data_IF_103229817211
#
_entry.id   IF_103229817211
#
_cell.length_a   1.000
_cell.length_b   1.000
_cell.length_c   1.000
_cell.angle_alpha   90.00
_cell.angle_beta   90.00
_cell.angle_gamma   90.00
#
_symmetry.space_group_name_H-M   'P 1'
#
loop_
_entity.id
_entity.type
_entity.pdbx_description
1 polymer ?
#
# COMPACT_ATOMS: atom_id res chain seq x y z
N UNK A 1 -1.17 -2.17 29.40
CA UNK A 1 -0.46 -2.08 28.47
C UNK A 1 -1.80 -1.93 27.10
N UNK A 2 -1.72 -1.33 26.53
CA UNK A 2 -2.46 -0.77 25.27
C UNK A 2 -2.32 -0.96 23.69
N UNK A 3 -3.54 -1.69 23.88
CA UNK A 3 -3.44 -2.50 22.47
C UNK A 3 -2.52 -1.65 21.37
N UNK A 4 -1.60 -1.73 20.38
CA UNK A 4 -1.22 -0.88 19.09
C UNK A 4 -2.27 -0.52 18.10
N UNK A 5 -3.58 -1.60 18.03
CA UNK A 5 -5.03 -0.88 17.51
C UNK A 5 -5.29 -0.18 18.02
N UNK A 6 -5.19 0.80 18.60
CA UNK A 6 -5.45 1.84 19.34
C UNK A 6 -5.92 2.92 17.97
N UNK A 7 -6.90 2.92 17.77
CA UNK A 7 -7.54 4.03 16.65
C UNK A 7 -6.48 5.70 17.01
N UNK A 8 -5.96 5.90 18.03
CA UNK A 8 -5.38 7.14 18.28
C UNK A 8 -3.70 6.28 17.97
N UNK A 9 -2.90 5.57 18.17
CA UNK A 9 -1.67 5.49 18.07
C UNK A 9 -1.52 5.26 16.07
N UNK A 10 -2.24 4.50 15.66
CA UNK A 10 -3.02 4.84 14.73
C UNK A 10 -2.43 5.75 13.76
N UNK A 11 -3.47 6.69 14.01
CA UNK A 11 -3.98 7.50 13.65
C UNK A 11 -2.91 9.03 13.55
N UNK A 12 -1.81 8.40 14.49
CA UNK A 12 -0.31 9.74 15.01
C UNK A 12 0.49 8.85 13.73
N UNK A 13 0.66 7.41 13.60
CA UNK A 13 1.21 7.25 12.84
C UNK A 13 1.31 7.37 11.20
N UNK A 14 -0.10 7.40 10.93
CA UNK A 14 -0.65 8.15 9.26
C UNK A 14 -0.38 9.61 9.44
N UNK A 15 -0.80 10.29 10.46
CA UNK A 15 -0.27 11.44 10.77
C UNK A 15 1.30 12.21 10.20
N UNK A 16 1.82 11.52 10.58
CA UNK A 16 3.73 11.27 10.68
C UNK A 16 3.66 10.93 8.86
N UNK A 17 3.39 10.19 8.20
CA UNK A 17 3.59 9.54 6.92
C UNK A 17 3.22 10.65 6.26
N UNK A 18 2.04 11.33 6.52
CA UNK A 18 1.42 12.45 5.74
C UNK A 18 2.35 14.20 6.22
N UNK A 19 2.86 14.38 6.48
CA UNK A 19 3.32 15.26 6.87
C UNK A 19 4.72 15.25 5.45
N UNK A 20 4.73 16.97 5.25
CA UNK A 20 5.65 17.68 3.53
C UNK A 20 6.95 16.88 4.67
N UNK A 21 7.35 17.27 5.83
CA UNK A 21 8.67 17.03 6.57
C UNK A 21 8.40 15.67 8.05
N UNK A 22 9.11 15.18 8.07
CA UNK A 22 9.60 14.30 9.32
C UNK A 22 10.83 13.86 9.66
N UNK A 23 10.92 13.53 11.08
CA UNK A 23 12.84 13.20 11.43
C UNK A 23 12.70 11.44 11.11
N UNK A 24 13.55 11.11 10.25
CA UNK A 24 13.76 9.46 10.19
C UNK A 24 13.65 8.15 11.16
N UNK A 25 13.76 9.05 12.45
CA UNK A 25 13.08 7.84 13.31
C UNK A 25 11.95 7.99 13.54
N UNK A 26 11.29 8.99 13.11
CA UNK A 26 9.60 8.74 13.05
C UNK A 26 8.73 8.59 12.30
N UNK A 27 9.66 8.74 10.90
CA UNK A 27 8.84 8.36 9.68
C UNK A 27 9.06 6.32 9.61
N UNK A 28 10.27 5.96 10.63
CA UNK A 28 10.66 4.60 10.71
C UNK A 28 9.73 4.08 11.71
N UNK A 29 9.46 4.95 12.24
CA UNK A 29 8.67 4.49 14.14
C UNK A 29 7.13 4.20 13.32
N UNK A 30 6.59 5.35 12.07
CA UNK A 30 5.03 5.44 11.91
C UNK A 30 5.03 4.22 10.91
N UNK A 31 5.86 4.06 9.98
CA UNK A 31 6.21 3.14 8.96
C UNK A 31 5.67 1.66 9.86
N UNK A 32 7.03 1.19 11.10
CA UNK A 32 6.63 0.05 11.09
C UNK A 32 5.60 -0.31 12.66
N UNK A 33 4.77 1.04 13.03
CA UNK A 33 3.64 0.70 13.20
C UNK A 33 2.52 0.39 12.88
N UNK A 34 2.14 1.19 11.45
CA UNK A 34 1.37 0.87 10.48
C UNK A 34 1.34 -0.62 10.17
N UNK A 35 2.51 -0.96 9.66
CA UNK A 35 2.96 -2.65 9.31
C UNK A 35 2.67 -3.21 9.79
N UNK A 36 2.65 -3.21 11.60
CA UNK A 36 2.24 -4.48 12.38
C UNK A 36 1.25 -4.44 12.58
N UNK A 37 0.69 -3.20 12.85
CA UNK A 37 -0.69 -3.05 13.01
C UNK A 37 -1.72 -4.30 11.49
N UNK A 38 -1.38 -4.22 10.22
CA UNK A 38 -1.24 -4.95 9.36
C UNK A 38 -1.08 -6.31 9.74
N UNK A 39 -0.19 -7.36 11.01
CA UNK A 39 -0.13 -8.59 11.55
C UNK A 39 -0.75 -9.45 12.37
N UNK A 40 -1.11 -10.44 12.52
CA UNK A 40 -1.87 -10.85 13.79
C UNK A 40 -0.78 -10.67 14.53
N UNK A 41 -1.58 -10.33 16.01
CA UNK A 41 -0.43 -10.61 17.48
C UNK A 41 -0.44 -12.22 17.63
N UNK A 42 1.60 -11.81 17.55
CA UNK A 42 2.36 -12.85 18.21
C UNK A 42 3.28 -11.78 19.68
N UNK A 43 3.18 -12.57 20.54
CA UNK A 43 3.52 -11.99 21.92
C UNK A 43 5.32 -11.76 21.57
N UNK A 44 5.80 -12.10 20.81
CA UNK A 44 7.17 -11.82 20.87
C UNK A 44 7.37 -10.38 19.87
N UNK A 45 6.75 -9.60 20.06
CA UNK A 45 6.25 -8.46 19.22
C UNK A 45 7.20 -7.12 19.48
N UNK A 46 7.68 -7.02 20.60
CA UNK A 46 8.18 -5.99 20.90
C UNK A 46 9.63 -5.30 20.76
N UNK A 47 10.37 -6.36 20.95
CA UNK A 47 11.97 -6.34 20.90
C UNK A 47 12.25 -6.20 19.44
N UNK A 48 11.61 -7.18 18.76
CA UNK A 48 11.53 -7.18 17.49
C UNK A 48 11.05 -5.55 16.45
N UNK A 49 10.15 -5.39 17.25
CA UNK A 49 9.43 -4.03 16.77
C UNK A 49 10.40 -3.10 17.15
N UNK A 50 11.20 -2.70 18.21
CA UNK A 50 12.59 -1.48 18.21
C UNK A 50 13.67 -1.96 17.32
N UNK A 51 14.15 -3.33 17.10
CA UNK A 51 15.11 -3.55 16.03
C UNK A 51 14.29 -3.72 14.36
N UNK A 52 13.10 -3.41 14.35
CA UNK A 52 13.02 -2.89 12.85
C UNK A 52 12.94 -1.46 12.93
N UNK A 53 12.32 -0.89 13.90
CA UNK A 53 12.26 0.69 13.41
C UNK A 53 13.65 0.72 13.34
N UNK A 54 14.76 0.59 14.37
CA UNK A 54 16.11 0.79 14.09
C UNK A 54 16.74 0.66 12.88
N UNK A 55 16.38 -0.71 12.25
CA UNK A 55 16.60 -1.13 11.04
C UNK A 55 16.17 0.20 10.07
N UNK A 56 14.93 0.27 9.47
CA UNK A 56 14.61 1.44 9.01
C UNK A 56 14.84 2.87 9.02
N UNK A 57 15.45 2.97 10.53
CA UNK A 57 15.70 4.51 10.41
C UNK A 57 17.45 4.75 9.82
N UNK A 58 18.00 3.51 10.00
CA UNK A 58 19.82 3.51 9.51
C UNK A 58 19.41 3.50 7.83
N UNK A 59 18.41 2.78 7.51
CA UNK A 59 18.28 2.51 5.68
C UNK A 59 17.36 4.02 5.67
N UNK A 60 17.16 4.85 5.94
CA UNK A 60 16.38 6.01 6.12
C UNK A 60 17.59 7.16 5.48
N UNK A 61 18.87 6.78 6.78
CA UNK A 61 20.00 8.15 7.15
C UNK A 61 20.62 7.36 5.10
N UNK A 62 20.75 6.03 5.44
CA UNK A 62 21.88 6.09 4.07
C UNK A 62 21.24 6.07 3.06
N UNK A 63 20.11 6.40 2.78
CA UNK A 63 19.09 7.33 1.18
C UNK A 63 20.08 8.91 0.52
N UNK A 64 20.29 9.47 2.55
CA UNK A 64 21.36 10.56 1.82
C UNK A 64 20.01 11.55 1.21
N UNK A 65 18.88 11.59 1.63
CA UNK A 65 17.53 12.40 1.05
C UNK A 65 17.69 13.80 1.76
N UNK A 66 17.25 14.98 0.59
CA UNK A 66 16.99 15.94 0.91
C UNK A 66 16.78 16.26 2.20
N UNK A 67 17.47 17.34 3.14
CA UNK A 67 16.38 17.59 4.31
C UNK A 67 15.53 18.96 4.02
N UNK A 68 15.03 18.82 4.52
CA UNK A 68 13.90 19.90 4.90
C UNK A 68 14.72 21.32 4.90
N UNK A 69 14.41 22.03 3.97
CA UNK A 69 15.10 23.07 3.53
C UNK A 69 14.63 24.57 4.52
N UNK A 70 13.93 24.58 4.93
CA UNK A 70 13.22 25.33 6.01
C UNK A 70 13.84 25.04 7.66
N UNK A 71 14.52 23.69 7.79
CA UNK A 71 14.66 23.03 8.87
C UNK A 71 15.88 22.25 8.78
N UNK A 72 16.98 22.66 8.19
CA UNK A 72 18.08 21.68 7.84
C UNK A 72 18.48 21.21 9.43
N UNK A 73 18.22 22.07 10.55
CA UNK A 73 19.44 21.37 11.21
C UNK A 73 18.29 19.98 11.91
N UNK A 74 17.10 20.29 11.67
CA UNK A 74 16.47 18.68 12.17
C UNK A 74 16.69 17.67 11.89
N UNK A 75 17.52 17.55 10.49
CA UNK A 75 17.61 16.12 9.62
C UNK A 75 16.48 15.25 9.10
N UNK A 76 15.09 16.32 9.32
CA UNK A 76 13.58 15.98 8.55
C UNK A 76 13.87 15.69 7.50
N UNK A 77 13.59 14.53 6.76
CA UNK A 77 13.74 14.45 5.28
C UNK A 77 12.07 14.56 4.82
N UNK A 78 11.36 13.84 3.55
CA UNK A 78 10.32 13.69 3.28
C UNK A 78 9.69 12.67 2.86
N UNK A 79 8.60 12.19 3.70
CA UNK A 79 8.10 10.95 4.11
C UNK A 79 7.95 9.73 2.46
N UNK A 80 7.91 10.83 1.49
CA UNK A 80 7.06 10.82 0.25
C UNK A 80 8.60 10.22 -0.60
N UNK A 81 9.43 10.74 -0.48
CA UNK A 81 10.69 10.49 -1.03
C UNK A 81 10.94 9.06 -0.20
N UNK A 82 10.79 8.67 0.64
CA UNK A 82 11.34 7.36 1.33
C UNK A 82 10.22 6.43 0.97
N UNK A 83 9.42 6.75 0.56
CA UNK A 83 8.28 6.11 0.16
C UNK A 83 8.50 4.93 -1.23
N UNK A 84 9.08 6.54 -1.97
CA UNK A 84 9.35 6.16 -3.24
C UNK A 84 11.03 5.16 -3.48
N UNK A 85 11.94 5.87 -2.64
CA UNK A 85 12.77 4.70 -2.63
C UNK A 85 12.24 3.22 -1.97
N UNK A 86 11.31 3.29 -1.18
CA UNK A 86 11.23 1.74 -0.44
C UNK A 86 10.42 1.19 -1.36
N UNK A 87 9.36 1.70 -2.35
CA UNK A 87 8.78 1.13 -3.28
C UNK A 87 9.08 -0.19 -3.93
N UNK A 88 10.96 -0.72 -4.11
CA UNK A 88 10.94 -1.76 -4.69
C UNK A 88 11.73 -3.09 -3.64
N UNK A 89 12.56 -2.37 -2.25
CA UNK A 89 12.59 -2.71 -1.05
C UNK A 89 12.15 -3.44 0.05
N UNK A 90 11.16 -2.78 0.26
CA UNK A 90 10.36 -2.72 1.24
C UNK A 90 8.76 -2.54 1.30
N UNK A 91 8.06 -3.36 1.83
CA UNK A 91 6.65 -3.04 2.24
C UNK A 91 6.26 -2.12 2.60
N UNK A 92 5.70 -0.93 2.03
CA UNK A 92 4.97 0.21 2.33
C UNK A 92 4.07 0.30 3.12
N UNK A 93 3.71 0.97 3.91
CA UNK A 93 2.21 0.97 4.68
C UNK A 93 0.97 1.50 3.44
N UNK A 94 0.05 0.56 3.50
CA UNK A 94 -1.36 1.47 2.31
C UNK A 94 -1.84 2.22 3.31
N UNK A 95 -1.93 3.41 2.20
CA UNK A 95 -2.53 4.91 3.37
C UNK A 95 -4.00 4.80 4.00
N UNK A 96 -4.47 3.37 3.45
CA UNK A 96 -6.16 3.25 3.59
C UNK A 96 -6.31 2.99 5.41
N UNK A 97 -5.47 2.97 6.12
CA UNK A 97 -5.55 2.57 7.44
C UNK A 97 -6.80 3.04 8.14
N UNK A 98 -6.87 4.36 7.97
CA UNK A 98 -8.31 5.07 7.80
C UNK A 98 -9.23 5.68 7.07
N UNK A 99 -8.90 6.07 5.97
CA UNK A 99 -10.44 6.60 5.37
C UNK A 99 -11.68 5.10 5.30
N UNK A 100 -12.24 6.29 6.20
CA UNK A 100 -13.82 6.00 6.41
C UNK A 100 -14.17 6.10 4.49
N UNK A 101 -15.38 5.01 3.79
CA UNK A 101 -15.07 5.18 2.84
C UNK A 101 -15.98 6.49 2.63
N UNK A 102 -15.74 7.72 1.98
CA UNK A 102 -16.27 9.29 1.92
C UNK A 102 -17.80 8.65 1.00
N UNK A 103 -18.77 8.82 1.95
CA UNK A 103 -20.21 8.56 1.27
C UNK A 103 -20.43 9.64 -0.05
N UNK A 104 -20.62 8.84 -1.34
CA UNK A 104 -20.91 9.77 -2.67
C UNK A 104 -21.91 10.86 -2.31
N UNK A 105 -21.17 12.37 -2.01
CA UNK A 105 -21.86 13.68 -1.77
C UNK A 105 -22.08 14.33 -3.30
N UNK A 106 -22.70 14.11 -3.78
CA UNK A 106 -23.63 14.69 -5.24
C UNK A 106 -23.15 13.67 -6.24
N UNK A 107 -24.24 13.11 -7.60
CA UNK A 107 -24.52 12.96 -8.73
C UNK A 107 -23.25 13.23 -9.31
N UNK A 108 -22.66 14.52 -9.78
CA UNK A 108 -21.21 14.64 -10.74
C UNK A 108 -20.28 14.94 -9.96
N UNK A 109 -19.89 14.26 -8.26
CA UNK A 109 -18.66 14.12 -7.94
C UNK A 109 -18.12 12.74 -8.41
N UNK A 110 -16.83 12.78 -8.71
CA UNK A 110 -15.62 12.45 -9.28
C UNK A 110 -15.37 11.01 -8.20
N UNK A 111 -15.84 9.80 -9.18
CA UNK A 111 -15.74 8.60 -8.39
C UNK A 111 -14.38 8.14 -8.17
N UNK A 112 -14.26 8.19 -6.70
CA UNK A 112 -13.43 7.65 -5.70
C UNK A 112 -13.47 6.46 -6.07
N UNK A 113 -12.82 5.97 -6.91
CA UNK A 113 -12.94 4.42 -7.36
C UNK A 113 -12.03 3.46 -6.18
N UNK A 114 -12.52 3.26 -5.19
CA UNK A 114 -12.41 2.02 -4.56
C UNK A 114 -11.30 0.91 -5.53
N UNK A 115 -10.18 1.49 -5.24
CA UNK A 115 -8.75 0.02 -5.51
C UNK A 115 -9.37 -0.34 -6.85
N UNK A 116 -9.35 0.30 -7.91
CA UNK A 116 -10.06 -0.03 -9.31
C UNK A 116 -9.88 -1.34 -9.95
N UNK A 117 -8.55 -2.23 -9.46
CA UNK A 117 -7.76 -3.68 -9.52
C UNK A 117 -8.82 -4.89 -8.34
N UNK A 118 -9.14 -4.49 -7.32
CA UNK A 118 -9.78 -5.24 -6.52
C UNK A 118 -11.59 -6.06 -7.15
N UNK A 119 -12.09 -5.05 -7.68
CA UNK A 119 -13.19 -6.01 -8.14
C UNK A 119 -12.75 -7.16 -9.15
N UNK A 120 -12.38 -6.71 -10.49
CA UNK A 120 -11.58 -7.76 -11.41
C UNK A 120 -10.80 -8.77 -10.73
N UNK A 121 -9.86 -9.03 -9.31
CA UNK A 121 -9.83 -9.86 -8.71
C UNK A 121 -10.68 -10.59 -8.19
N UNK A 122 -11.81 -9.82 -7.17
CA UNK A 122 -12.89 -11.27 -7.28
C UNK A 122 -13.70 -11.53 -7.48
N UNK A 123 -13.79 -10.99 -9.14
CA UNK A 123 -14.55 -11.26 -10.05
C UNK A 123 -13.49 -12.52 -10.57
N UNK A 124 -12.51 -12.45 -10.60
CA UNK A 124 -11.34 -13.74 -11.41
C UNK A 124 -11.79 -15.00 -10.38
N UNK A 125 -11.75 -14.58 -8.33
CA UNK A 125 -12.00 -15.71 -7.56
C UNK A 125 -12.54 -16.15 -8.03
N UNK A 126 -14.05 -15.51 -8.64
CA UNK A 126 -15.50 -16.49 -8.57
C UNK A 126 -15.57 -16.83 -9.54
N UNK A 127 -15.12 -16.40 -10.68
CA UNK A 127 -14.82 -17.22 -11.99
C UNK A 127 -13.86 -18.29 -12.02
N UNK A 128 -12.85 -18.47 -11.30
CA UNK A 128 -11.85 -20.12 -10.95
C UNK A 128 -12.41 -20.58 -9.86
N UNK A 129 -14.27 -20.71 -9.64
CA UNK A 129 -14.68 -21.52 -8.61
C UNK A 129 -14.23 -21.33 -6.87
N UNK A 130 -13.65 -20.04 -6.86
CA UNK A 130 -13.11 -20.08 -5.51
C UNK A 130 -11.56 -20.32 -5.37
N UNK A 131 -10.80 -20.83 -6.36
CA UNK A 131 -10.20 -21.33 -6.08
C UNK A 131 -8.98 -20.33 -6.44
N UNK A 132 -7.87 -20.76 -5.44
CA UNK A 132 -6.60 -19.30 -5.11
C UNK A 132 -5.32 -19.55 -6.24
N UNK A 133 -5.00 -20.59 -7.16
CA UNK A 133 -4.32 -20.93 -7.87
C UNK A 133 -4.05 -19.71 -8.63
N UNK A 134 -3.35 -18.93 -8.24
CA UNK A 134 -2.48 -18.24 -8.92
C UNK A 134 -1.94 -17.92 -10.18
N UNK A 135 -1.71 -19.12 -10.97
CA UNK A 135 -1.93 -19.37 -12.14
C UNK A 135 -2.91 -19.14 -13.25
N UNK A 136 -3.86 -19.60 -12.51
CA UNK A 136 -5.28 -20.05 -13.23
C UNK A 136 -6.00 -17.87 -13.38
N UNK A 137 -5.91 -17.58 -11.70
CA UNK A 137 -6.02 -16.19 -11.86
C UNK A 137 -5.77 -15.54 -12.23
N UNK A 138 -4.46 -15.44 -12.96
CA UNK A 138 -3.27 -14.52 -13.63
C UNK A 138 -4.30 -14.78 -15.65
N UNK A 139 -4.61 -15.38 -15.86
CA UNK A 139 -5.00 -16.45 -16.77
C UNK A 139 -6.29 -15.79 -16.98
N UNK A 140 -6.97 -15.08 -16.21
CA UNK A 140 -8.53 -15.09 -16.11
C UNK A 140 -8.11 -13.93 -16.63
N UNK A 141 -7.50 -12.73 -15.73
CA UNK A 141 -7.16 -11.25 -14.71
C UNK A 141 -6.58 -10.71 -16.91
N UNK A 142 -5.38 -11.26 -17.26
CA UNK A 142 -5.54 -11.51 -18.54
C UNK A 142 -6.47 -11.23 -19.65
N UNK A 143 -7.27 -12.62 -20.05
CA UNK A 143 -8.61 -11.96 -20.49
C UNK A 143 -9.34 -11.19 -20.38
N UNK A 144 -9.30 -10.49 -18.32
CA UNK A 144 -10.02 -9.75 -18.68
C UNK A 144 -9.41 -8.15 -19.63
N UNK A 145 -7.98 -8.01 -19.51
CA UNK A 145 -7.09 -7.27 -19.96
C UNK A 145 -7.67 -7.21 -21.46
N UNK A 146 -7.59 -8.41 -22.10
CA UNK A 146 -7.42 -8.42 -23.09
C UNK A 146 -8.52 -7.91 -24.13
N UNK A 147 -9.80 -8.33 -23.10
CA UNK A 147 -11.50 -7.69 -23.46
C UNK A 147 -11.35 -6.45 -23.57
N UNK A 148 -10.50 -5.56 -23.13
CA UNK A 148 -10.19 -4.06 -22.82
C UNK A 148 -11.48 -3.62 -21.16
N UNK A 149 -11.40 -4.83 -20.52
CA UNK A 149 -12.19 -4.56 -19.19
C UNK A 149 -11.23 -2.93 -18.23
N UNK A 150 -12.21 -1.91 -17.92
CA UNK A 150 -11.24 -1.15 -17.23
C UNK A 150 -11.19 -1.71 -15.96
N UNK A 151 -10.35 -1.88 -14.98
CA UNK A 151 -9.09 -1.10 -15.37
C UNK A 151 -7.61 -1.51 -16.11
N UNK A 152 -7.57 -2.54 -16.50
CA UNK A 152 -6.68 -2.54 -17.20
C UNK A 152 -6.50 -1.78 -18.53
N UNK A 153 -5.05 -2.19 -18.89
CA UNK A 153 -4.46 -1.33 -19.99
C UNK A 153 -3.64 -2.85 -20.98
N UNK A 154 -2.93 -2.74 -21.11
CA UNK A 154 -1.91 -3.54 -21.99
C UNK A 154 -1.48 -5.08 -21.22
N UNK A 155 -1.14 -5.77 -21.67
CA UNK A 155 -0.84 -7.33 -21.19
C UNK A 155 0.48 -7.37 -21.87
N UNK A 156 1.76 -7.44 -20.41
CA UNK A 156 3.13 -7.23 -21.28
C UNK A 156 3.56 -8.35 -20.55
N UNK A 157 4.79 -8.84 -20.81
CA UNK A 157 5.77 -10.18 -20.62
C UNK A 157 6.09 -10.01 -19.10
N UNK A 158 6.13 -8.87 -18.25
CA UNK A 158 6.33 -8.80 -17.15
C UNK A 158 4.90 -8.98 -16.41
N UNK A 159 3.89 -8.34 -16.92
CA UNK A 159 2.39 -8.70 -15.71
C UNK A 159 1.18 -7.61 -16.79
N UNK A 160 0.31 -7.58 -15.64
CA UNK A 160 -0.92 -6.95 -16.48
C UNK A 160 -1.15 -5.48 -16.39
N UNK A 161 -0.31 -4.57 -17.01
CA UNK A 161 -0.85 -3.21 -17.00
C UNK A 161 -2.44 -2.64 -16.44
N UNK A 162 -3.00 -1.66 -15.23
CA UNK A 162 -3.98 -1.30 -14.91
C UNK A 162 -3.40 0.04 -14.56
N UNK A 163 -4.71 0.87 -14.59
CA UNK A 163 -5.22 2.24 -13.76
C UNK A 163 -5.42 2.19 -12.74
N UNK A 164 -4.04 2.78 -11.74
CA UNK A 164 -4.53 2.94 -10.26
C UNK A 164 -5.79 4.06 -9.96
N UNK A 165 -6.29 3.92 -8.26
CA UNK A 165 -7.18 4.56 -8.69
C UNK A 165 -7.30 6.05 -8.38
N UNK A 166 -5.80 6.74 -8.74
CA UNK A 166 -5.33 8.20 -8.59
C UNK A 166 -5.02 8.19 -9.93
N UNK A 167 -5.07 7.12 -11.04
CA UNK A 167 -4.56 7.82 -12.50
C UNK A 167 -5.27 8.53 -13.29
N UNK A 168 -4.32 9.82 -13.85
CA UNK A 168 -4.86 9.91 -15.18
C UNK A 168 -4.31 10.11 -16.54
N UNK A 169 -4.78 10.38 -16.91
CA UNK A 169 -4.56 10.84 -18.33
C UNK A 169 -1.99 11.59 -18.29
N UNK A 170 -1.59 10.35 -18.74
CA UNK A 170 -0.62 10.33 -19.48
C UNK A 170 0.43 9.77 -17.64
N UNK A 171 -0.51 9.47 -16.74
CA UNK A 171 0.23 8.83 -15.51
C UNK A 171 0.45 7.33 -15.74
N UNK A 172 1.77 7.11 -15.19
CA UNK A 172 2.35 5.17 -15.33
C UNK A 172 1.15 4.67 -14.97
N UNK A 173 1.34 3.17 -15.38
CA UNK A 173 0.54 2.11 -15.16
C UNK A 173 1.12 1.40 -13.72
N UNK A 174 0.16 1.10 -12.71
CA UNK A 174 0.61 -0.16 -12.59
C UNK A 174 1.09 -1.54 -12.87
N UNK A 175 2.10 -2.12 -12.33
CA UNK A 175 2.24 -3.39 -13.23
C UNK A 175 1.50 -4.30 -11.97
N UNK A 176 0.49 -5.63 -12.58
CA UNK A 176 0.03 -6.61 -12.03
C UNK A 176 0.89 -8.37 -12.46
N UNK A 177 2.04 -8.44 -11.23
CA UNK A 177 2.34 -9.64 -11.25
C UNK A 177 1.89 -10.62 -10.66
N UNK A 178 2.55 -11.87 -10.48
CA UNK A 178 1.96 -13.13 -10.03
C UNK A 178 2.52 -12.59 -8.36
N UNK A 179 3.63 -11.74 -8.47
CA UNK A 179 3.97 -11.12 -6.59
C UNK A 179 2.78 -10.13 -5.99
N UNK A 180 2.28 -9.18 -6.85
CA UNK A 180 1.30 -8.24 -6.62
C UNK A 180 0.20 -8.98 -6.42
N UNK A 181 -0.48 -9.80 -7.48
CA UNK A 181 -1.05 -10.36 -6.75
C UNK A 181 -1.73 -11.07 -5.95
N UNK A 182 -0.13 -12.21 -5.05
CA UNK A 182 -0.05 -12.58 -3.93
C UNK A 182 -0.31 -11.56 -2.92
N UNK A 183 -0.18 -10.42 -2.83
CA UNK A 183 -0.52 -9.67 -1.59
C UNK A 183 -1.36 -9.06 -1.89
N UNK A 184 -2.39 -9.12 -2.88
CA UNK A 184 -3.37 -8.28 -3.02
C UNK A 184 -4.49 -9.50 -2.53
N UNK A 185 -4.08 -10.72 -2.67
CA UNK A 185 -4.78 -12.08 -2.71
C UNK A 185 -4.79 -11.94 -0.99
N UNK A 186 -3.73 -11.85 -0.67
CA UNK A 186 -3.51 -12.36 1.23
C UNK A 186 -4.09 -10.85 1.99
N UNK A 187 -4.39 -9.83 1.47
CA UNK A 187 -4.78 -8.60 1.57
C UNK A 187 -6.29 -9.00 1.85
N UNK A 188 -7.11 -9.39 0.89
CA UNK A 188 -8.77 -9.44 0.68
C UNK A 188 -8.76 -10.93 1.57
N UNK A 189 -8.00 -11.91 1.73
CA UNK A 189 -8.09 -12.63 2.86
C UNK A 189 -8.11 -12.27 4.49
N UNK A 190 -7.28 -11.38 4.69
CA UNK A 190 -7.61 -10.56 5.90
C UNK A 190 -8.07 -9.55 6.01
N UNK A 191 -9.00 -9.26 4.95
CA UNK A 191 -10.59 -8.74 5.01
C UNK A 191 -11.83 -9.23 4.97
N UNK A 192 -11.77 -10.77 4.56
CA UNK A 192 -12.76 -12.14 5.26
C UNK A 192 -13.46 -11.62 3.25
N UNK A 193 -12.79 -11.30 2.54
CA UNK A 193 -13.36 -10.89 1.15
C UNK A 193 -13.51 -11.89 -0.09
N UNK A 194 -12.55 -13.15 0.39
CA UNK A 194 -12.18 -14.29 -0.11
C UNK A 194 -11.78 -15.17 0.78
#
# INVERSE_FOLDING_TARGET
MTKLTSKPILKKASGILAQEFAIPKDIAWAWVTLLLSQEEQKRDSEEKRYSRIAEFEAWILELNLPVDPKNPGTGAVSPEAVKNSARNVFEWPHEYIFEEPVAPNHPDSKVTYGDTITKPILDAVKDAGGSDDRAALIAILEGYAKDGKEPFADVTPEGIEWKGSAWSQGDKYNLLTIKTLNNRLANLRKKGLI
#
